data_IF_987657984775
#
_entry.id   IF_987657984775
#
_cell.length_a   1.000
_cell.length_b   1.000
_cell.length_c   1.000
_cell.angle_alpha   90.00
_cell.angle_beta   90.00
_cell.angle_gamma   90.00
#
_symmetry.space_group_name_H-M   'P 1'
#
loop_
_entity.id
_entity.type
_entity.pdbx_description
1 polymer ?
#
# COMPACT_ATOMS: atom_id res chain seq x y z
N UNK A 1 34.37 -12.71 -15.71
CA UNK A 1 33.22 -12.43 -15.74
C UNK A 1 31.79 -11.94 -15.62
N UNK A 2 31.01 -10.76 -15.97
CA UNK A 2 29.74 -10.14 -15.53
C UNK A 2 29.16 -11.06 -14.57
N UNK A 3 28.51 -10.71 -13.32
CA UNK A 3 27.35 -11.22 -12.89
C UNK A 3 26.03 -11.62 -13.49
N UNK A 4 25.99 -12.54 -13.89
CA UNK A 4 24.39 -13.14 -14.67
C UNK A 4 23.07 -13.12 -13.83
N UNK A 5 23.40 -13.37 -12.70
CA UNK A 5 22.32 -13.71 -11.86
C UNK A 5 21.75 -12.83 -11.10
N UNK A 6 20.59 -12.96 -10.34
CA UNK A 6 19.95 -11.66 -9.03
C UNK A 6 21.09 -11.60 -8.10
N UNK A 7 21.04 -10.42 -7.07
CA UNK A 7 21.63 -10.38 -6.07
C UNK A 7 21.02 -11.09 -5.00
N UNK A 8 21.59 -11.95 -4.14
CA UNK A 8 21.00 -12.49 -3.23
C UNK A 8 20.67 -11.59 -1.64
N UNK A 9 21.51 -10.71 -1.55
CA UNK A 9 22.18 -9.69 -0.50
C UNK A 9 21.80 -7.77 -0.83
N UNK A 10 21.59 -7.57 0.14
CA UNK A 10 21.35 -5.69 -0.18
C UNK A 10 22.18 -5.34 0.68
N UNK A 11 23.10 -4.90 0.02
CA UNK A 11 23.86 -3.65 1.05
C UNK A 11 22.80 -2.62 1.70
N UNK A 12 23.71 -2.21 2.65
CA UNK A 12 22.36 -1.21 3.71
C UNK A 12 22.33 0.48 2.84
N UNK A 13 23.67 0.71 2.04
CA UNK A 13 23.72 2.02 1.24
C UNK A 13 23.06 2.18 0.43
N UNK A 14 22.54 1.32 -1.07
CA UNK A 14 21.70 0.99 -2.30
C UNK A 14 20.52 0.83 -1.35
N UNK A 15 19.98 0.89 -0.15
CA UNK A 15 18.19 0.50 0.36
C UNK A 15 17.90 1.29 0.08
N UNK A 16 16.31 1.34 -0.19
CA UNK A 16 15.71 2.46 -0.31
C UNK A 16 15.60 3.68 0.52
N UNK A 17 15.14 4.82 0.25
CA UNK A 17 15.67 6.00 1.16
C UNK A 17 14.44 6.02 2.32
N UNK A 18 13.80 5.44 1.90
CA UNK A 18 12.23 5.83 3.12
C UNK A 18 12.10 4.59 4.16
N UNK A 19 13.27 3.59 4.30
CA UNK A 19 13.81 2.76 4.80
C UNK A 19 14.15 3.74 6.54
N UNK A 20 13.49 3.50 7.59
CA UNK A 20 14.20 4.42 8.71
C UNK A 20 15.32 3.60 9.51
N UNK A 21 16.16 3.27 8.78
CA UNK A 21 17.53 2.82 9.35
C UNK A 21 18.69 3.58 8.98
N UNK A 22 19.78 3.31 9.84
CA UNK A 22 20.83 4.02 10.11
C UNK A 22 22.01 3.20 8.65
N UNK A 23 21.77 4.23 7.84
CA UNK A 23 23.10 3.50 6.42
C UNK A 23 24.26 3.03 6.85
N UNK A 24 25.14 3.47 7.71
CA UNK A 24 26.19 3.37 8.21
C UNK A 24 26.81 2.70 9.21
N UNK A 25 25.58 2.30 9.80
CA UNK A 25 25.94 1.82 11.30
C UNK A 25 26.08 -0.13 10.73
N UNK A 26 25.86 -0.36 10.15
CA UNK A 26 26.18 -1.72 9.20
C UNK A 26 26.22 -2.01 7.39
N UNK A 27 26.46 -3.25 7.12
CA UNK A 27 27.08 -3.35 5.92
C UNK A 27 25.64 -3.85 5.18
N UNK A 28 24.90 -4.34 5.81
CA UNK A 28 24.02 -4.81 4.74
C UNK A 28 22.31 -4.75 5.74
N UNK A 29 21.50 -4.96 5.08
CA UNK A 29 20.25 -4.36 5.42
C UNK A 29 19.72 -6.36 4.88
N UNK A 30 18.18 -5.82 5.07
CA UNK A 30 17.45 -7.65 5.33
C UNK A 30 16.61 -7.27 3.87
N UNK A 31 17.10 -8.36 2.47
CA UNK A 31 16.45 -7.90 1.23
C UNK A 31 15.08 -8.46 1.36
N UNK A 32 14.25 -7.70 1.06
CA UNK A 32 13.08 -8.25 1.56
C UNK A 32 12.90 -9.62 0.00
N UNK A 33 11.97 -10.88 0.10
CA UNK A 33 11.73 -11.41 -0.52
C UNK A 33 10.44 -11.40 -1.83
N UNK A 34 11.14 -11.90 -2.90
CA UNK A 34 9.82 -11.30 -3.94
C UNK A 34 8.78 -11.66 -3.44
N UNK A 35 7.30 -10.72 -3.36
CA UNK A 35 6.65 -10.69 -2.69
C UNK A 35 4.92 -9.99 -3.37
N UNK A 36 4.27 -9.79 -2.33
CA UNK A 36 3.00 -8.84 -2.58
C UNK A 36 3.46 -7.25 -3.63
N UNK A 37 4.48 -6.85 -2.76
CA UNK A 37 4.99 -5.09 -3.21
C UNK A 37 6.45 -5.33 -3.99
N UNK A 38 6.93 -4.27 -4.71
CA UNK A 38 8.02 -3.94 -4.91
C UNK A 38 8.41 -3.61 -3.95
N UNK A 39 10.52 -3.80 -4.29
CA UNK A 39 11.44 -3.59 -3.82
C UNK A 39 11.24 -1.73 -3.18
N UNK A 40 11.08 -1.18 -3.76
CA UNK A 40 10.79 0.19 -4.35
C UNK A 40 9.37 0.90 -3.08
N UNK A 41 8.80 -0.44 -2.69
CA UNK A 41 7.26 -0.18 -2.18
C UNK A 41 7.08 -0.60 -1.21
N UNK A 42 7.85 -1.14 -0.40
CA UNK A 42 8.08 -2.31 0.67
C UNK A 42 9.12 -1.71 1.69
N UNK A 43 8.45 -2.90 2.90
CA UNK A 43 9.31 -2.50 4.17
C UNK A 43 9.36 -3.97 4.61
N UNK A 44 10.50 -4.43 4.90
CA UNK A 44 10.63 -6.20 5.33
C UNK A 44 10.22 -6.00 7.15
N UNK A 45 9.30 -7.50 7.17
CA UNK A 45 8.87 -7.67 8.28
C UNK A 45 9.70 -7.58 9.72
N UNK A 46 11.14 -7.93 9.30
CA UNK A 46 12.33 -7.47 9.89
C UNK A 46 12.45 -6.35 10.38
N UNK A 47 12.80 -5.32 9.79
CA UNK A 47 12.56 -3.74 9.83
C UNK A 47 11.33 -3.06 10.86
N UNK A 48 10.22 -3.65 10.58
CA UNK A 48 9.10 -3.12 11.30
C UNK A 48 9.26 -3.49 12.40
N UNK A 49 9.31 -4.84 12.79
CA UNK A 49 9.68 -5.42 14.04
C UNK A 49 10.73 -4.70 14.89
N UNK A 50 12.03 -4.51 14.05
CA UNK A 50 13.29 -4.07 14.97
C UNK A 50 12.87 -2.47 14.89
N UNK A 51 13.06 -1.87 14.00
CA UNK A 51 13.42 -0.15 13.72
C UNK A 51 12.28 0.50 13.99
N UNK A 52 11.17 0.34 13.67
CA UNK A 52 10.30 1.22 14.00
C UNK A 52 8.67 0.91 15.58
N UNK A 53 8.61 -0.77 15.45
CA UNK A 53 8.15 -0.84 16.52
C UNK A 53 9.14 -1.21 17.95
N UNK A 54 10.38 -1.60 17.58
CA UNK A 54 11.06 -1.85 18.85
C UNK A 54 10.59 -3.33 19.63
N UNK A 55 9.93 -4.49 18.96
CA UNK A 55 9.78 -5.32 19.75
C UNK A 55 10.91 -6.37 19.60
N UNK A 56 11.64 -6.13 18.87
CA UNK A 56 13.42 -6.92 18.59
C UNK A 56 14.28 -5.69 18.68
N UNK A 57 15.24 -6.35 19.38
CA UNK A 57 16.66 -5.74 19.32
C UNK A 57 17.39 -5.96 17.81
N UNK A 58 17.56 -7.34 18.10
CA UNK A 58 18.04 -7.88 16.98
C UNK A 58 17.24 -8.64 15.69
N UNK A 59 18.02 -8.77 14.99
CA UNK A 59 17.14 -9.69 13.54
C UNK A 59 17.22 -11.08 13.68
N UNK A 60 18.08 -11.92 14.96
CA UNK A 60 17.47 -13.12 15.40
C UNK A 60 16.38 -13.56 16.26
N UNK A 61 15.77 -12.38 16.77
CA UNK A 61 14.60 -12.09 17.71
C UNK A 61 13.59 -12.08 17.04
N UNK A 62 13.59 -10.75 16.08
CA UNK A 62 12.51 -10.88 15.05
C UNK A 62 12.33 -11.49 14.43
N UNK A 63 13.26 -12.44 13.65
CA UNK A 63 13.06 -14.14 12.84
C UNK A 63 12.22 -14.71 13.55
N UNK A 64 12.82 -14.66 15.00
CA UNK A 64 11.84 -15.73 16.04
C UNK A 64 10.38 -15.31 16.03
N UNK A 65 10.01 -14.41 16.61
CA UNK A 65 8.76 -13.35 16.48
C UNK A 65 7.86 -14.20 15.43
N UNK A 66 8.45 -13.79 14.41
CA UNK A 66 7.84 -14.55 12.88
C UNK A 66 7.85 -15.27 12.34
N UNK A 67 9.00 -16.68 12.79
CA UNK A 67 8.76 -18.09 12.90
C UNK A 67 7.56 -18.53 13.72
N UNK A 68 7.55 -18.03 14.57
CA UNK A 68 6.55 -18.50 15.92
C UNK A 68 5.46 -18.12 15.57
N UNK A 69 5.10 -17.55 14.09
CA UNK A 69 3.78 -17.32 13.58
C UNK A 69 2.66 -15.88 14.58
N UNK A 70 3.17 -15.60 15.22
CA UNK A 70 3.20 -14.69 16.07
C UNK A 70 2.16 -13.22 15.34
N UNK A 71 2.98 -13.03 14.08
CA UNK A 71 2.62 -11.63 13.39
C UNK A 71 1.52 -11.85 12.06
N UNK A 72 0.51 -11.28 12.31
CA UNK A 72 -0.30 -11.68 11.08
C UNK A 72 -0.24 -10.26 9.44
N UNK A 73 -0.27 -10.60 8.90
CA UNK A 73 -0.17 -9.48 7.79
C UNK A 73 -1.45 -9.89 6.64
N UNK A 74 -2.70 -8.99 6.61
CA UNK A 74 -3.52 -9.18 5.67
C UNK A 74 -4.34 -10.12 6.52
N UNK A 75 -4.69 -10.15 7.74
CA UNK A 75 -5.18 -11.77 8.24
C UNK A 75 -4.35 -12.71 8.18
N UNK A 76 -3.42 -13.06 7.41
CA UNK A 76 -2.51 -14.27 7.35
C UNK A 76 -1.13 -14.06 8.07
N UNK A 77 -1.16 -15.31 9.12
CA UNK A 77 -0.01 -15.56 9.20
C UNK A 77 1.61 -15.76 8.21
N UNK A 78 2.27 -15.02 8.59
CA UNK A 78 3.81 -15.06 8.12
C UNK A 78 4.63 -15.61 8.81
N UNK A 79 5.33 -16.44 8.30
CA UNK A 79 6.46 -17.02 9.26
C UNK A 79 8.18 -16.35 8.76
N UNK A 80 8.13 -15.50 7.38
CA UNK A 80 9.46 -15.21 7.43
C UNK A 80 9.42 -13.45 7.36
N UNK A 81 11.26 -13.39 7.82
CA UNK A 81 11.44 -12.07 8.23
C UNK A 81 11.68 -11.13 7.38
N UNK A 82 11.92 -11.49 5.85
CA UNK A 82 11.97 -11.08 5.02
C UNK A 82 10.78 -10.43 4.47
N UNK A 83 9.51 -10.99 4.62
CA UNK A 83 8.14 -10.52 4.04
C UNK A 83 8.03 -9.31 3.90
N UNK A 84 7.71 -8.52 2.43
CA UNK A 84 7.79 -7.18 1.96
C UNK A 84 6.27 -7.04 2.63
N UNK A 85 6.01 -5.98 3.56
CA UNK A 85 4.77 -5.15 3.89
C UNK A 85 4.74 -4.17 3.00
N UNK A 86 3.47 -3.71 2.26
CA UNK A 86 3.91 -2.56 1.47
C UNK A 86 2.41 -1.64 1.60
N UNK A 87 2.01 -0.82 1.23
CA UNK A 87 0.94 0.52 1.64
C UNK A 87 -0.52 -0.80 1.81
N UNK A 88 -0.79 0.35 2.55
CA UNK A 88 -2.64 -0.21 3.05
C UNK A 88 -2.33 -1.16 3.56
N UNK A 89 -1.26 -2.09 3.72
CA UNK A 89 -1.23 -3.47 4.80
C UNK A 89 -1.67 -3.20 5.80
N UNK A 90 -2.23 -4.33 6.57
CA UNK A 90 -2.40 -4.84 8.03
C UNK A 90 -1.81 -5.17 8.64
N UNK A 91 -1.15 -4.77 9.22
CA UNK A 91 -0.17 -5.65 10.26
C UNK A 91 -0.67 -5.94 11.80
N UNK A 92 -1.57 -7.38 12.08
CA UNK A 92 -1.86 -7.33 13.80
C UNK A 92 -0.82 -8.26 14.48
N UNK A 93 -0.57 -8.08 15.75
CA UNK A 93 0.23 -8.86 16.75
C UNK A 93 -1.04 -9.34 17.71
N UNK A 94 -1.51 -10.14 17.71
CA UNK A 94 -2.70 -10.92 18.60
C UNK A 94 -2.51 -10.56 20.29
N UNK A 95 -1.08 -10.72 20.56
CA UNK A 95 -0.55 -10.99 21.50
C UNK A 95 -0.34 -9.65 22.44
N UNK A 96 0.05 -8.71 21.67
CA UNK A 96 0.70 -7.29 22.13
C UNK A 96 -1.00 -6.46 21.72
N UNK A 97 -1.92 -7.48 21.61
CA UNK A 97 -3.50 -6.48 20.94
C UNK A 97 -3.17 -5.06 20.16
N UNK A 98 -1.95 -4.88 19.25
CA UNK A 98 -2.12 -3.98 18.29
C UNK A 98 -1.74 -4.33 16.79
N UNK A 99 -2.34 -3.33 16.55
CA UNK A 99 -2.80 -3.53 15.04
C UNK A 99 -2.72 -2.01 14.73
N UNK A 100 -2.06 -2.41 13.41
CA UNK A 100 -1.32 -1.35 12.57
C UNK A 100 -1.21 -1.23 11.19
N UNK A 101 -1.68 0.04 10.25
CA UNK A 101 -1.74 0.14 8.89
C UNK A 101 -0.66 0.89 8.26
N UNK A 102 0.03 0.54 6.94
CA UNK A 102 0.72 0.93 6.67
C UNK A 102 0.79 2.06 5.77
N UNK A 103 0.80 3.03 6.28
CA UNK A 103 0.30 4.62 5.45
C UNK A 103 1.45 5.50 4.68
N UNK A 104 1.84 6.25 3.68
CA UNK A 104 3.01 6.81 3.26
C UNK A 104 2.55 7.98 4.05
N UNK A 105 3.81 8.96 4.41
CA UNK A 105 4.27 9.41 4.88
C UNK A 105 5.63 10.59 3.98
N UNK A 106 5.65 12.01 4.89
CA UNK A 106 6.63 12.25 3.73
C UNK A 106 8.35 11.95 3.78
N UNK A 107 8.73 11.33 4.83
CA UNK A 107 9.97 10.36 5.21
C UNK A 107 9.74 9.15 4.76
N UNK A 108 8.49 8.58 4.51
CA UNK A 108 8.66 7.15 3.72
C UNK A 108 7.20 6.20 4.51
N UNK A 109 7.01 5.24 4.89
CA UNK A 109 5.91 4.34 5.60
C UNK A 109 6.05 4.40 6.94
N UNK A 110 4.89 5.01 7.28
CA UNK A 110 4.71 4.79 8.90
C UNK A 110 3.29 3.70 9.18
N UNK A 111 3.66 3.05 10.64
CA UNK A 111 2.70 2.38 10.69
C UNK A 111 1.60 3.35 11.65
N UNK A 112 0.60 3.27 11.24
CA UNK A 112 -0.54 4.10 11.90
C UNK A 112 -1.22 2.73 12.67
N UNK A 113 -1.59 3.30 14.20
CA UNK A 113 -2.11 2.42 15.52
C UNK A 113 -3.83 2.72 15.02
N UNK A 114 -4.48 1.56 14.64
CA UNK A 114 -5.72 1.35 13.94
C UNK A 114 -6.63 0.47 15.18
N UNK A 115 -7.91 0.43 14.91
CA UNK A 115 -8.94 -0.10 16.04
C UNK A 115 -9.02 -1.78 15.28
N UNK A 116 -9.92 -2.34 16.09
CA UNK A 116 -9.72 -4.06 15.35
C UNK A 116 -10.98 -4.10 14.33
N UNK A 117 -12.22 -2.49 14.59
CA UNK A 117 -12.66 -2.99 13.61
C UNK A 117 -12.56 -2.29 11.79
N UNK A 118 -10.96 -1.79 11.91
CA UNK A 118 -10.62 -1.50 10.87
C UNK A 118 -9.35 -2.70 10.43
N UNK A 119 -9.31 -3.15 11.00
CA UNK A 119 -8.44 -4.51 10.57
C UNK A 119 -9.15 -5.74 9.93
N UNK A 120 -10.70 -5.64 9.95
CA UNK A 120 -11.58 -6.69 9.12
C UNK A 120 -11.20 -5.85 7.73
N UNK A 121 -10.80 -4.87 6.86
CA UNK A 121 -10.56 -4.20 5.59
C UNK A 121 -9.37 -3.85 5.27
N UNK A 122 -9.09 -4.13 4.13
CA UNK A 122 -7.88 -3.28 3.16
C UNK A 122 -8.08 -2.32 2.37
N UNK A 123 -8.10 -1.39 1.71
CA UNK A 123 -8.38 -0.49 0.52
C UNK A 123 -7.00 -0.90 -0.38
N UNK A 124 -7.52 -1.27 -1.70
CA UNK A 124 -6.50 -1.58 -2.79
C UNK A 124 -7.04 -0.96 -3.74
N UNK A 125 -5.80 -0.18 -4.06
CA UNK A 125 -6.38 0.35 -5.48
C UNK A 125 -5.88 -0.54 -6.76
N UNK A 126 -7.18 -0.46 -7.76
CA UNK A 126 -7.10 -1.44 -9.34
C UNK A 126 -6.12 -0.75 -10.26
N UNK A 127 -4.71 -1.51 -10.27
CA UNK A 127 -3.57 -0.86 -11.31
C UNK A 127 -4.02 -1.60 -12.58
N UNK A 128 -4.77 -2.86 -13.19
CA UNK A 128 -5.15 -3.18 -14.52
C UNK A 128 -6.24 -3.75 -14.51
N UNK A 129 -6.80 -4.05 -15.55
CA UNK A 129 -8.41 -4.78 -16.01
C UNK A 129 -8.03 -5.76 -16.89
N UNK A 130 -8.29 -6.68 -16.93
CA UNK A 130 -7.80 -7.64 -18.23
C UNK A 130 -8.67 -8.74 -18.56
N UNK A 131 -9.35 -8.98 -19.38
CA UNK A 131 -10.56 -9.95 -19.73
C UNK A 131 -9.31 -11.51 -20.24
N UNK A 132 -10.48 -12.21 -19.08
CA UNK A 132 -10.25 -13.38 -18.93
C UNK A 132 -10.88 -14.89 -20.19
N UNK A 133 -10.35 -15.47 -20.85
CA UNK A 133 -11.34 -16.58 -21.30
C UNK A 133 -12.41 -16.98 -20.18
N UNK A 134 -13.48 -16.99 -21.44
CA UNK A 134 -14.96 -16.91 -20.70
C UNK A 134 -15.59 -15.89 -20.28
N UNK A 135 -15.00 -14.31 -20.91
CA UNK A 135 -15.81 -13.23 -21.07
C UNK A 135 -15.59 -12.34 -19.06
N UNK A 136 -14.78 -13.96 -18.15
CA UNK A 136 -14.61 -12.72 -16.76
C UNK A 136 -14.01 -11.42 -16.72
N UNK A 137 -13.64 -11.08 -15.88
CA UNK A 137 -12.70 -9.83 -15.87
C UNK A 137 -11.89 -9.94 -14.44
N UNK A 138 -10.39 -9.83 -14.96
CA UNK A 138 -9.53 -9.84 -13.96
C UNK A 138 -9.16 -8.24 -13.11
N UNK A 139 -8.92 -7.77 -11.68
CA UNK A 139 -8.96 -7.22 -11.66
C UNK A 139 -7.07 -7.18 -10.93
N UNK A 140 -6.72 -6.51 -10.97
CA UNK A 140 -4.91 -7.04 -10.76
C UNK A 140 -4.91 -5.35 -9.78
N UNK A 141 -4.59 -5.73 -8.65
CA UNK A 141 -4.68 -4.67 -7.42
C UNK A 141 -2.92 -4.28 -7.51
N UNK A 142 -2.75 -3.17 -6.68
CA UNK A 142 -1.39 -2.90 -6.41
C UNK A 142 -0.75 -3.51 -5.21
N UNK A 143 -0.93 -4.30 -4.70
CA UNK A 143 -0.95 -5.21 -3.65
C UNK A 143 -0.51 -6.69 -4.60
N UNK A 144 -0.18 -6.76 -5.94
CA UNK A 144 0.01 -8.01 -6.40
C UNK A 144 -0.95 -8.99 -6.36
N UNK A 145 -2.08 -8.76 -5.61
CA UNK A 145 -3.37 -9.68 -5.71
C UNK A 145 -4.26 -9.67 -6.85
N UNK A 146 -5.03 -10.44 -7.22
CA UNK A 146 -5.95 -10.62 -8.67
C UNK A 146 -7.19 -11.02 -8.02
N UNK A 147 -8.47 -10.04 -8.23
CA UNK A 147 -9.83 -10.23 -7.41
C UNK A 147 -10.51 -10.83 -9.20
N UNK A 148 -11.62 -12.00 -8.87
CA UNK A 148 -11.92 -12.35 -10.48
C UNK A 148 -13.46 -11.88 -10.30
N UNK A 149 -13.90 -11.01 -11.29
CA UNK A 149 -15.47 -10.91 -11.79
C UNK A 149 -15.76 -11.13 -12.40
N UNK A 150 -16.68 -12.20 -11.91
CA UNK A 150 -17.52 -13.35 -12.80
C UNK A 150 -18.67 -12.40 -13.55
N UNK A 151 -18.35 -12.62 -14.37
CA UNK A 151 -19.52 -11.59 -16.13
C UNK A 151 -20.20 -12.80 -16.01
N UNK A 152 -21.64 -12.33 -15.61
CA UNK A 152 -23.21 -13.57 -15.93
C UNK A 152 -23.72 -12.80 -17.37
N UNK A 153 -23.71 -11.67 -17.58
CA UNK A 153 -24.04 -11.43 -18.81
C UNK A 153 -23.13 -10.44 -19.60
N UNK A 154 -22.75 -10.61 -20.85
CA UNK A 154 -21.28 -9.98 -21.51
C UNK A 154 -22.19 -8.55 -21.84
N UNK A 155 -23.54 -8.67 -21.75
CA UNK A 155 -24.52 -7.39 -22.70
C UNK A 155 -24.82 -6.04 -21.47
N UNK A 156 -24.88 -6.68 -19.76
CA UNK A 156 -25.37 -5.71 -19.01
C UNK A 156 -24.06 -4.87 -18.80
N UNK A 157 -23.94 -3.41 -18.98
CA UNK A 157 -22.79 -2.75 -18.61
C UNK A 157 -22.76 -2.77 -17.12
N UNK A 158 -23.90 -3.05 -15.98
CA UNK A 158 -23.90 -2.88 -14.51
C UNK A 158 -22.55 -3.65 -14.02
N UNK A 159 -21.85 -4.35 -14.56
CA UNK A 159 -20.62 -4.88 -14.19
C UNK A 159 -19.32 -4.34 -14.52
N UNK A 160 -19.40 -3.51 -15.64
CA UNK A 160 -18.26 -2.43 -15.86
C UNK A 160 -18.25 -1.41 -14.91
N UNK A 161 -18.44 -1.33 -13.77
CA UNK A 161 -18.40 -0.18 -12.60
C UNK A 161 -16.91 -0.02 -12.38
N UNK A 162 -15.97 -0.80 -12.78
CA UNK A 162 -14.41 -1.00 -11.98
C UNK A 162 -13.64 -0.37 -13.13
N UNK A 163 -13.22 0.72 -12.79
CA UNK A 163 -12.20 1.58 -13.51
C UNK A 163 -10.63 1.46 -12.77
N UNK A 164 -9.91 1.51 -13.86
CA UNK A 164 -8.17 1.72 -13.31
C UNK A 164 -8.16 2.64 -12.80
N UNK A 165 -7.19 2.60 -11.50
CA UNK A 165 -6.59 3.66 -10.48
C UNK A 165 -8.02 3.89 -9.55
N UNK A 166 -9.25 3.18 -9.68
CA UNK A 166 -10.02 3.25 -8.51
C UNK A 166 -10.09 2.32 -7.25
N UNK A 167 -9.97 2.94 -6.22
CA UNK A 167 -9.57 2.09 -5.16
C UNK A 167 -11.05 1.61 -4.52
N UNK A 168 -10.68 0.21 -4.41
CA UNK A 168 -11.87 -1.14 -3.52
C UNK A 168 -11.16 -1.24 -2.06
N UNK A 169 -12.69 -1.14 -1.23
CA UNK A 169 -12.59 -1.71 -0.12
C UNK A 169 -13.28 -3.70 -0.37
N UNK A 170 -11.89 -3.43 0.57
CA UNK A 170 -11.81 -5.59 0.52
C UNK A 170 -11.89 -6.20 1.83
N UNK A 171 -12.67 -6.91 1.77
CA UNK A 171 -12.83 -7.73 3.48
C UNK A 171 -11.51 -8.60 3.66
N UNK A 172 -10.67 -8.82 4.54
CA UNK A 172 -9.98 -9.45 5.44
C UNK A 172 -10.48 -10.63 6.17
N UNK A 173 -10.28 -11.78 6.11
CA UNK A 173 -8.79 -12.53 5.15
C UNK A 173 -9.66 -12.95 3.63
N UNK A 174 -11.11 -13.10 3.58
CA UNK A 174 -11.99 -13.60 2.75
C UNK A 174 -11.82 -12.66 1.14
N UNK A 175 -11.15 -11.49 1.52
CA UNK A 175 -10.81 -11.05 0.08
C UNK A 175 -12.12 -10.75 -1.09
N UNK A 176 -13.21 -10.15 -0.21
CA UNK A 176 -14.15 -9.65 -1.17
C UNK A 176 -14.78 -8.44 -1.23
N UNK A 177 -14.81 -7.98 -2.22
CA UNK A 177 -15.19 -6.83 -2.58
C UNK A 177 -16.74 -6.34 -2.14
N UNK A 178 -16.07 -5.31 -0.58
CA UNK A 178 -17.16 -4.53 -0.07
C UNK A 178 -17.93 -3.20 -0.63
N UNK A 179 -16.59 -2.48 -1.07
CA UNK A 179 -16.94 -0.95 -1.49
C UNK A 179 -16.29 -0.66 -2.77
N UNK A 180 -16.73 0.27 -3.73
CA UNK A 180 -15.98 0.43 -4.53
C UNK A 180 -15.70 2.36 -4.92
N UNK A 181 -14.64 3.04 -4.82
CA UNK A 181 -14.65 4.09 -4.62
C UNK A 181 -14.07 4.79 -6.32
N UNK A 182 -14.72 5.18 -6.78
CA UNK A 182 -14.15 6.05 -8.06
C UNK A 182 -13.75 7.08 -7.80
N UNK A 183 -12.37 7.29 -8.37
CA UNK A 183 -11.69 8.65 -8.53
C UNK A 183 -12.88 9.70 -9.63
N UNK A 184 -13.05 10.81 -9.20
CA UNK A 184 -13.56 11.86 -9.36
C UNK A 184 -13.14 13.23 -8.45
N UNK A 185 -13.91 14.38 -9.16
CA UNK A 185 -13.51 15.55 -8.58
C UNK A 185 -14.19 15.24 -7.04
N UNK A 186 -13.58 15.95 -6.07
CA UNK A 186 -13.98 15.99 -4.81
C UNK A 186 -13.80 14.51 -3.91
N UNK A 187 -13.48 13.69 -4.01
CA UNK A 187 -13.07 12.77 -3.36
C UNK A 187 -12.10 12.97 -2.80
N UNK A 188 -11.75 12.21 -1.45
CA UNK A 188 -10.57 12.49 -0.44
C UNK A 188 -9.65 10.91 -1.13
N UNK A 189 -7.89 11.93 -1.32
CA UNK A 189 -6.94 11.05 -1.67
C UNK A 189 -5.93 11.30 -1.00
N UNK A 190 -5.32 10.25 -1.06
CA UNK A 190 -3.63 10.27 -0.35
C UNK A 190 -2.49 9.99 -1.31
N UNK A 191 -1.38 11.16 -1.34
CA UNK A 191 -0.48 11.04 -2.38
C UNK A 191 0.53 10.14 -1.93
N UNK A 192 1.06 8.73 -2.87
CA UNK A 192 1.59 7.86 -2.46
C UNK A 192 3.18 7.61 -2.91
N UNK A 193 3.05 8.76 -4.03
CA UNK A 193 4.81 9.15 -4.50
C UNK A 193 4.89 10.15 -5.25
N UNK A 194 6.27 10.67 -5.36
CA UNK A 194 6.92 12.10 -5.65
C UNK A 194 7.75 12.45 -4.37
N UNK A 195 7.31 14.13 -4.78
CA UNK A 195 7.61 14.75 -3.44
C UNK A 195 7.14 15.26 -2.64
N UNK A 196 5.45 15.31 -2.96
CA UNK A 196 4.22 15.46 -2.05
C UNK A 196 3.63 14.17 -1.26
N UNK A 197 4.26 13.48 -1.36
CA UNK A 197 4.37 11.77 -0.62
C UNK A 197 3.64 12.16 0.95
N UNK A 198 1.99 11.12 1.31
CA UNK A 198 1.68 11.42 2.52
C UNK A 198 0.66 12.61 2.95
N UNK A 199 0.93 13.51 1.73
CA UNK A 199 -0.27 14.60 2.09
C UNK A 199 -1.69 14.00 1.51
N UNK A 200 -2.84 14.42 2.34
CA UNK A 200 -4.26 14.39 2.06
C UNK A 200 -4.87 15.27 2.19
N UNK A 201 -5.93 14.94 0.53
CA UNK A 201 -6.46 15.80 0.60
C UNK A 201 -7.66 15.72 -0.26
N UNK A 202 -8.52 16.60 -1.11
CA UNK A 202 -9.65 16.73 -2.37
C UNK A 202 -9.38 16.59 -3.07
N UNK A 203 -9.71 16.06 -4.44
CA UNK A 203 -9.28 16.29 -5.88
C UNK A 203 -10.12 17.50 -6.09
N UNK A 204 -9.40 18.49 -6.32
CA UNK A 204 -10.29 19.76 -7.34
C UNK A 204 -10.09 19.71 -8.74
N UNK A 205 -8.88 18.80 -9.07
CA UNK A 205 -9.23 19.56 -10.91
C UNK A 205 -8.34 17.72 -11.70
N UNK A 206 -8.66 17.17 -12.50
CA UNK A 206 -8.10 16.05 -13.09
C UNK A 206 -8.24 16.50 -14.48
N UNK A 207 -6.64 17.21 -15.26
CA UNK A 207 -6.63 17.58 -15.95
C UNK A 207 -6.08 16.56 -17.38
N UNK A 208 -6.59 16.14 -17.88
CA UNK A 208 -6.20 14.88 -19.14
C UNK A 208 -6.09 15.76 -20.62
N UNK A 209 -4.41 15.41 -20.65
CA UNK A 209 -3.92 15.48 -22.20
C UNK A 209 -4.26 14.93 -22.84
N UNK A 210 -4.54 15.17 -24.46
CA UNK A 210 -5.16 14.13 -25.19
C UNK A 210 -4.10 13.43 -25.90
N UNK A 211 -3.60 12.11 -26.04
CA UNK A 211 -2.73 11.44 -26.64
C UNK A 211 -1.63 10.84 -25.09
N UNK A 212 -1.87 11.26 -23.77
CA UNK A 212 -1.03 10.49 -22.76
C UNK A 212 -1.96 9.61 -21.98
N UNK A 213 -1.10 8.38 -21.56
CA UNK A 213 -1.78 7.38 -20.70
C UNK A 213 -2.72 7.88 -19.43
N UNK A 214 -3.84 7.83 -19.35
CA UNK A 214 -4.71 8.12 -18.10
C UNK A 214 -4.01 7.73 -16.48
N UNK A 215 -2.62 7.17 -16.57
CA UNK A 215 -2.13 7.35 -15.42
C UNK A 215 -1.28 8.05 -15.03
N UNK A 216 -0.76 8.99 -16.20
CA UNK A 216 0.16 10.71 -16.09
C UNK A 216 -1.01 11.78 -16.04
N UNK A 217 -2.25 11.58 -16.41
CA UNK A 217 -3.08 12.88 -16.20
C UNK A 217 -2.50 13.87 -14.81
N UNK A 218 -2.62 14.92 -15.10
CA UNK A 218 -2.39 16.02 -13.73
C UNK A 218 -3.63 15.99 -12.99
N UNK A 219 -3.11 16.01 -11.53
CA UNK A 219 -4.24 15.63 -10.57
C UNK A 219 -4.15 17.05 -9.31
N UNK A 220 -4.79 17.81 -9.32
CA UNK A 220 -4.60 18.81 -8.23
C UNK A 220 -5.56 18.23 -6.63
N UNK A 221 -4.90 18.56 -6.27
CA UNK A 221 -5.34 18.19 -4.48
C UNK A 221 -5.20 19.39 -4.06
N UNK A 222 -6.44 19.33 -2.92
CA UNK A 222 -6.28 20.56 -1.67
C UNK A 222 -6.87 19.97 -0.82
N UNK A 223 -5.49 20.17 0.08
CA UNK A 223 -5.75 19.96 1.56
C UNK A 223 -6.59 20.93 2.39
N UNK A 224 -7.04 20.66 3.82
CA UNK A 224 -8.41 20.95 4.31
C UNK A 224 -7.42 22.31 4.84
N UNK A 225 -6.29 22.67 4.53
CA UNK A 225 -5.57 24.21 5.10
C UNK A 225 -5.77 24.89 4.05
N UNK A 226 -6.06 25.09 2.73
CA UNK A 226 -6.32 25.64 1.76
C UNK A 226 -4.87 25.21 0.46
N UNK A 227 -3.56 24.72 0.68
CA UNK A 227 -2.81 24.49 -0.04
C UNK A 227 -3.07 23.03 -0.91
N UNK A 228 -2.57 24.17 -2.37
CA UNK A 228 -2.81 23.23 -3.41
C UNK A 228 -1.32 22.17 -3.59
N UNK A 229 -1.66 21.19 -4.09
CA UNK A 229 -0.53 20.02 -4.97
C UNK A 229 -0.67 19.66 -5.92
N UNK A 230 -0.07 19.74 -6.58
CA UNK A 230 0.22 19.09 -8.53
C UNK A 230 1.01 17.64 -8.03
N UNK A 231 0.29 17.02 -8.71
CA UNK A 231 0.79 15.02 -8.70
C UNK A 231 0.03 14.62 -10.03
N UNK A 232 0.92 13.66 -10.88
CA UNK A 232 -0.15 12.59 -11.38
C UNK A 232 -0.39 11.35 -11.16
N UNK A 233 -1.83 11.02 -11.39
CA UNK A 233 -3.09 10.03 -11.26
C UNK A 233 -2.61 8.70 -10.90
N UNK A 234 -1.19 8.26 -11.41
CA UNK A 234 -0.48 6.95 -11.10
C UNK A 234 -0.09 7.33 -9.22
N UNK A 235 0.33 8.70 -8.73
CA UNK A 235 0.36 8.68 -7.01
C UNK A 235 -0.35 9.06 -6.90
N UNK A 236 -1.79 8.78 -7.06
CA UNK A 236 -3.62 9.31 -6.04
C UNK A 236 -3.98 7.94 -6.06
N UNK A 237 -4.37 7.90 -4.54
CA UNK A 237 -4.66 7.10 -4.10
C UNK A 237 -6.34 7.11 -3.28
N UNK A 238 -7.32 6.84 -4.00
CA UNK A 238 -8.42 7.50 -3.27
C UNK A 238 -8.84 6.93 -1.72
N UNK A 239 -9.39 7.27 -1.12
CA UNK A 239 -9.76 6.90 0.68
C UNK A 239 -10.95 7.26 0.94
N UNK A 240 -11.40 7.65 0.20
CA UNK A 240 -13.18 7.95 0.30
C UNK A 240 -13.84 9.06 -0.40
N UNK A 241 -15.41 8.61 -0.77
CA UNK A 241 -15.99 9.89 -1.23
C UNK A 241 -16.28 10.82 -0.53
N UNK A 242 -16.80 11.25 0.77
CA UNK A 242 -17.09 12.78 1.99
C UNK A 242 -16.17 12.11 2.91
N UNK A 243 -16.23 10.56 3.44
CA UNK A 243 -15.30 10.73 4.61
C UNK A 243 -14.62 9.54 4.43
N UNK A 244 -13.29 10.02 4.53
CA UNK A 244 -11.95 9.27 4.97
C UNK A 244 -12.61 7.62 5.49
N UNK A 245 -12.16 6.43 4.64
CA UNK A 245 -13.36 5.07 4.61
C UNK A 245 -11.77 4.70 5.81
N UNK A 246 -10.82 4.91 6.02
CA UNK A 246 -9.60 5.52 7.29
C UNK A 246 -9.31 5.97 7.90
N UNK A 247 -9.01 5.62 9.46
CA UNK A 247 -7.97 6.42 10.50
C UNK A 247 -6.79 6.73 9.87
N UNK A 248 -7.21 8.16 9.07
CA UNK A 248 -5.52 8.90 9.02
C UNK A 248 -5.02 9.62 10.05
N UNK A 249 -3.77 9.69 9.96
CA UNK A 249 -2.84 10.10 11.01
C UNK A 249 -3.08 11.66 10.60
N UNK A 250 -3.24 12.34 11.61
CA UNK A 250 -3.40 13.47 12.05
C UNK A 250 -2.05 14.41 11.57
N UNK A 251 -1.54 15.31 10.98
CA UNK A 251 -0.01 15.74 10.45
C UNK A 251 -0.04 16.10 11.79
N UNK A 252 0.81 16.07 13.15
CA UNK A 252 1.21 15.93 14.17
C UNK A 252 2.06 15.46 14.46
N UNK A 253 3.21 16.52 14.31
CA UNK A 253 4.70 15.92 14.96
C UNK A 253 5.41 14.84 15.11
N UNK A 254 6.47 14.81 14.36
CA UNK A 254 7.49 13.63 14.66
C UNK A 254 7.91 14.58 15.87
N UNK A 255 8.20 13.46 17.02
CA UNK A 255 8.85 13.77 17.89
C UNK A 255 10.55 12.93 17.63
#
# INVERSE_FOLDING_TARGET
>A
MGKKGGSTGLKRKPAPKFWPIPRKEFVWAVKPSPGPHSLENCLPLAIVLRDILGFAKTRKEAKLIVSQGKVYVDGKIRRKDDFPVGLMDVITIPEANAFFRVLPSHKGFILHQISKEETSFKLCRIENKTCIKKGHVQLSLHDGSNILVKVTDPQNPQEYVYETLDTLKISLPDRRIMEHVKIKENVLAIITGGKNIGKYGKIVEIKRTKGERRRNALVVIEDEKGNRYQTTLNFVFAIGETKPLISIPEVAAIV
#
